data_IF_622785288620
#
_entry.id   IF_622785288620
#
_cell.length_a   1.000
_cell.length_b   1.000
_cell.length_c   1.000
_cell.angle_alpha   90.00
_cell.angle_beta   90.00
_cell.angle_gamma   90.00
#
_symmetry.space_group_name_H-M   'P 1'
#
loop_
_entity.id
_entity.type
_entity.pdbx_description
1 polymer ?
#
# COMPACT_ATOMS: atom_id res chain seq x y z
N UNK A 1 20.14 4.99 23.77
CA UNK A 1 19.76 5.78 22.97
C UNK A 1 17.74 5.55 23.46
N UNK A 2 16.94 6.43 23.26
CA UNK A 2 15.99 6.24 23.93
C UNK A 2 15.18 6.09 22.40
N UNK A 3 14.32 4.53 22.33
CA UNK A 3 13.69 4.37 21.29
C UNK A 3 12.63 5.54 20.79
N UNK A 4 12.55 5.82 19.82
CA UNK A 4 11.08 7.24 19.78
C UNK A 4 9.91 5.95 19.85
N UNK A 5 8.74 6.44 20.60
CA UNK A 5 7.63 5.39 20.38
C UNK A 5 6.98 5.96 19.23
N UNK A 6 6.07 4.83 18.71
CA UNK A 6 5.64 5.10 17.44
C UNK A 6 4.51 5.69 17.85
N UNK A 7 4.27 6.87 18.03
CA UNK A 7 2.66 7.08 17.95
C UNK A 7 1.71 7.44 16.44
N UNK A 8 1.12 6.16 16.98
CA UNK A 8 0.06 5.89 15.82
C UNK A 8 -1.42 6.70 15.74
N UNK A 9 -1.50 7.30 16.48
CA UNK A 9 -2.85 8.36 17.20
C UNK A 9 -2.28 9.60 16.74
N UNK A 10 -1.45 10.01 17.16
CA UNK A 10 -1.07 11.05 16.77
C UNK A 10 -0.55 11.43 15.54
N UNK A 11 0.03 10.78 15.06
CA UNK A 11 0.10 10.29 12.92
C UNK A 11 -1.13 10.43 12.44
N UNK A 12 -2.56 9.66 12.98
CA UNK A 12 -3.73 9.98 12.74
C UNK A 12 -4.01 11.20 12.53
N UNK A 13 -4.38 12.06 13.79
CA UNK A 13 -4.62 13.41 13.98
C UNK A 13 -4.03 14.42 12.96
N UNK A 14 -2.29 14.16 12.86
CA UNK A 14 -2.44 15.16 12.06
C UNK A 14 -2.56 15.23 10.39
N UNK A 15 -3.02 13.33 10.15
CA UNK A 15 -3.48 13.55 8.63
C UNK A 15 -4.58 13.91 8.88
N UNK A 16 -5.84 13.50 9.56
CA UNK A 16 -6.81 14.33 9.27
C UNK A 16 -6.79 15.79 9.49
N UNK A 17 -5.95 16.28 10.19
CA UNK A 17 -5.95 17.64 10.34
C UNK A 17 -5.31 18.15 8.74
N UNK A 18 -4.24 17.60 8.50
CA UNK A 18 -3.86 18.04 6.88
C UNK A 18 -4.96 17.29 5.74
N UNK A 19 -5.73 16.39 5.59
CA UNK A 19 -6.79 16.48 4.90
C UNK A 19 -7.75 17.28 4.84
N UNK A 20 -7.89 17.49 5.69
CA UNK A 20 -8.80 18.66 6.00
C UNK A 20 -8.34 20.21 5.50
N UNK A 21 -7.47 20.49 5.56
CA UNK A 21 -6.43 22.06 4.84
C UNK A 21 -6.31 21.61 3.54
N UNK A 22 -6.09 20.15 2.83
CA UNK A 22 -5.80 20.03 1.61
C UNK A 22 -6.96 19.10 0.75
N UNK A 23 -8.03 19.92 0.43
CA UNK A 23 -9.20 19.23 -0.07
C UNK A 23 -9.12 18.77 -1.54
N UNK A 24 -7.32 19.45 -2.27
CA UNK A 24 -6.81 19.07 -3.43
C UNK A 24 -6.75 17.36 -3.39
N UNK A 25 -6.59 17.12 -2.00
CA UNK A 25 -6.04 15.26 -1.98
C UNK A 25 -7.11 14.60 -2.19
N UNK A 26 -8.63 14.71 -1.44
CA UNK A 26 -9.94 14.21 -2.01
C UNK A 26 -10.08 14.39 -3.78
N UNK A 27 -9.86 15.01 -4.36
CA UNK A 27 -9.93 16.05 -5.98
C UNK A 27 -9.24 14.52 -6.78
N UNK A 28 -7.80 14.46 -6.27
CA UNK A 28 -6.82 13.42 -6.05
C UNK A 28 -7.54 11.82 -6.17
N UNK A 29 -7.87 11.54 -4.79
CA UNK A 29 -8.43 10.30 -4.48
C UNK A 29 -9.60 10.46 -5.68
N UNK A 30 -10.59 11.02 -5.98
CA UNK A 30 -11.42 10.68 -6.87
C UNK A 30 -10.92 10.47 -8.30
N UNK A 31 -10.09 10.69 -8.96
CA UNK A 31 -9.25 11.03 -10.47
C UNK A 31 -8.59 9.75 -10.57
N UNK A 32 -7.98 9.60 -9.20
CA UNK A 32 -7.15 7.75 -9.06
C UNK A 32 -8.27 6.87 -9.49
N UNK A 33 -9.12 7.14 -8.25
CA UNK A 33 -10.06 6.10 -7.97
C UNK A 33 -11.19 5.47 -9.51
N UNK A 34 -11.54 7.02 -10.06
CA UNK A 34 -12.14 6.96 -11.09
C UNK A 34 -11.72 6.53 -12.57
N UNK A 35 -9.79 6.57 -12.69
CA UNK A 35 -9.29 5.85 -13.60
C UNK A 35 -8.99 4.38 -13.30
N UNK A 36 -8.84 4.54 -12.05
CA UNK A 36 -8.82 2.71 -12.09
C UNK A 36 -10.43 1.83 -11.82
N UNK A 37 -10.93 2.22 -11.71
CA UNK A 37 -12.53 2.00 -11.67
C UNK A 37 -12.86 1.49 -13.67
N UNK A 38 -12.27 2.92 -14.41
CA UNK A 38 -12.35 2.24 -16.09
C UNK A 38 -11.64 1.50 -16.23
N UNK A 39 -10.24 0.91 -15.71
CA UNK A 39 -9.53 0.05 -15.96
C UNK A 39 -10.44 -1.42 -16.08
N UNK A 40 -10.99 -1.27 -14.64
CA UNK A 40 -11.99 -2.60 -14.49
C UNK A 40 -13.06 -2.56 -15.26
N UNK A 41 -13.89 -1.46 -15.94
CA UNK A 41 -14.88 -1.36 -16.60
C UNK A 41 -14.36 -2.10 -17.79
N UNK A 42 -13.28 -1.73 -18.79
CA UNK A 42 -12.55 -2.30 -20.02
C UNK A 42 -12.20 -4.11 -19.63
N UNK A 43 -12.15 -4.54 -18.75
CA UNK A 43 -12.29 -5.82 -18.42
C UNK A 43 -13.74 -6.13 -18.64
N UNK A 44 -14.31 -5.61 -17.77
CA UNK A 44 -16.04 -5.93 -17.86
C UNK A 44 -16.40 -6.46 -19.40
N UNK A 45 -16.09 -5.05 -19.95
CA UNK A 45 -16.78 -4.79 -21.40
C UNK A 45 -15.80 -6.03 -22.64
N UNK A 46 -14.42 -6.12 -22.31
CA UNK A 46 -13.90 -7.45 -23.12
C UNK A 46 -14.44 -8.43 -23.25
N UNK A 47 -15.60 -8.62 -21.94
CA UNK A 47 -15.79 -10.31 -21.82
C UNK A 47 -16.78 -10.28 -22.66
N UNK A 48 -17.44 -8.97 -23.36
CA UNK A 48 -18.62 -9.07 -23.57
C UNK A 48 -18.47 -8.61 -25.47
N UNK A 49 -17.47 -8.87 -26.23
CA UNK A 49 -17.38 -8.28 -27.29
C UNK A 49 -16.81 -10.00 -27.94
N UNK A 50 -17.20 -10.23 -28.84
CA UNK A 50 -17.16 -11.22 -29.61
C UNK A 50 -15.53 -11.57 -30.60
N UNK A 51 -15.62 -10.20 -30.89
CA UNK A 51 -13.54 -10.27 -31.78
C UNK A 51 -13.27 -10.31 -30.74
N UNK A 52 -12.13 -11.05 -31.24
CA UNK A 52 -10.64 -11.53 -30.16
C UNK A 52 -9.60 -10.87 -31.03
N UNK A 53 -9.50 -10.13 -31.50
CA UNK A 53 -9.13 -8.66 -31.41
C UNK A 53 -9.14 -7.76 -30.94
N UNK A 54 -10.22 -6.88 -30.61
CA UNK A 54 -10.95 -5.95 -30.10
C UNK A 54 -10.81 -6.75 -28.21
N UNK A 55 -11.85 -7.73 -27.87
CA UNK A 55 -11.42 -8.12 -26.43
C UNK A 55 -9.85 -8.17 -26.14
N UNK A 56 -8.71 -8.73 -26.60
CA UNK A 56 -7.66 -8.55 -26.38
C UNK A 56 -7.32 -7.18 -26.34
N UNK A 57 -7.11 -6.09 -27.42
CA UNK A 57 -6.98 -4.84 -26.91
C UNK A 57 -7.65 -4.33 -26.06
N UNK A 58 -8.96 -4.49 -25.69
CA UNK A 58 -9.67 -4.03 -24.42
C UNK A 58 -8.85 -4.20 -23.37
N UNK A 59 -8.81 -6.03 -22.96
CA UNK A 59 -7.73 -6.23 -21.49
C UNK A 59 -6.47 -5.69 -22.17
N UNK A 60 -5.73 -5.49 -22.89
CA UNK A 60 -4.55 -4.18 -22.87
C UNK A 60 -4.72 -3.31 -22.14
N UNK A 61 -5.41 -2.63 -22.78
CA UNK A 61 -5.66 -1.20 -22.26
C UNK A 61 -6.17 -1.16 -20.53
N UNK A 62 -6.95 -2.52 -20.42
CA UNK A 62 -7.84 -2.58 -18.86
C UNK A 62 -6.24 -2.76 -17.96
N UNK A 63 -5.34 -3.94 -18.71
CA UNK A 63 -4.17 -4.21 -17.28
C UNK A 63 -3.11 -2.71 -17.45
N UNK A 64 -2.80 -2.04 -18.60
CA UNK A 64 -2.58 -0.95 -18.58
C UNK A 64 -3.18 0.85 -17.37
N UNK A 65 -4.45 0.47 -17.84
CA UNK A 65 -4.97 1.80 -16.86
C UNK A 65 -4.98 1.16 -15.34
N UNK A 66 -5.32 -0.11 -14.93
CA UNK A 66 -5.35 -0.68 -14.06
C UNK A 66 -4.11 -0.90 -13.07
N UNK A 67 -2.85 -1.15 -13.66
CA UNK A 67 -2.06 -0.86 -13.27
C UNK A 67 -1.51 -0.20 -13.16
N UNK A 68 -1.42 0.88 -14.08
CA UNK A 68 -1.23 2.21 -14.03
C UNK A 68 -2.06 3.07 -13.41
N UNK A 69 -2.91 2.83 -13.04
CA UNK A 69 -3.57 3.85 -11.74
C UNK A 69 -3.17 3.47 -10.50
N UNK A 70 -2.89 1.48 -10.19
CA UNK A 70 -3.25 1.82 -8.58
C UNK A 70 -1.28 2.15 -8.47
N UNK A 71 -0.25 2.01 -9.74
CA UNK A 71 0.99 2.53 -9.55
C UNK A 71 1.18 4.22 -8.86
N UNK A 72 0.09 5.01 -9.96
CA UNK A 72 -0.14 6.59 -9.85
C UNK A 72 -0.56 7.09 -8.53
N UNK A 73 -1.40 6.04 -7.81
CA UNK A 73 -2.14 6.08 -6.41
C UNK A 73 -1.18 5.87 -5.45
N UNK A 74 -0.84 4.66 -5.42
CA UNK A 74 0.57 4.67 -4.07
C UNK A 74 1.48 5.77 -4.19
N UNK A 75 1.91 6.30 -5.48
CA UNK A 75 3.05 7.59 -5.26
C UNK A 75 2.47 8.33 -5.03
N UNK A 76 1.56 9.15 -5.51
CA UNK A 76 0.67 10.15 -5.68
C UNK A 76 0.29 10.06 -3.66
N UNK A 77 -0.67 9.37 -3.55
CA UNK A 77 -0.74 9.49 -1.82
C UNK A 77 0.59 9.24 -0.59
N UNK A 78 1.48 8.67 -1.25
CA UNK A 78 2.45 8.66 -0.79
C UNK A 78 3.44 10.03 -0.78
N UNK A 79 3.48 10.86 -2.08
CA UNK A 79 4.07 12.13 -1.71
C UNK A 79 3.36 13.23 -1.37
N UNK A 80 1.96 13.25 -0.99
CA UNK A 80 1.37 13.94 -0.88
C UNK A 80 0.95 13.94 0.98
N UNK A 81 1.33 12.85 1.61
CA UNK A 81 1.44 12.65 3.07
C UNK A 81 2.74 12.69 3.03
N UNK A 82 4.21 12.37 2.37
CA UNK A 82 5.28 12.83 3.44
C UNK A 82 5.22 14.62 2.77
N UNK A 83 4.34 15.03 2.15
CA UNK A 83 4.11 16.66 2.22
C UNK A 83 3.44 17.25 3.38
N UNK A 84 2.80 17.08 3.96
CA UNK A 84 1.78 17.13 4.73
C UNK A 84 2.06 16.63 6.23
N UNK A 85 2.50 15.17 6.47
CA UNK A 85 3.83 15.50 7.31
C UNK A 85 5.04 16.19 7.73
N UNK A 86 5.70 16.80 6.88
CA UNK A 86 6.67 17.97 6.89
C UNK A 86 6.37 19.60 7.19
N UNK A 87 4.58 19.12 6.62
CA UNK A 87 4.18 20.75 6.78
C UNK A 87 3.86 21.66 5.28
N UNK A 88 4.25 20.43 4.23
CA UNK A 88 4.32 21.74 2.84
C UNK A 88 2.81 21.62 2.68
N UNK A 89 2.81 22.12 1.37
CA UNK A 89 1.67 22.59 0.61
C UNK A 89 1.52 21.51 -0.63
N UNK A 90 0.45 20.94 -0.86
CA UNK A 90 0.58 20.06 -1.98
C UNK A 90 0.18 20.82 -4.04
N UNK A 91 0.97 20.48 -4.59
CA UNK A 91 0.66 21.27 -5.71
C UNK A 91 0.08 19.69 -7.09
N UNK A 92 -0.87 20.19 -7.71
CA UNK A 92 -1.39 19.53 -8.51
C UNK A 92 -1.03 18.67 -9.14
N UNK A 93 0.58 19.35 -9.94
CA UNK A 93 1.01 19.28 -10.81
C UNK A 93 2.04 17.80 -10.13
N UNK A 94 2.41 17.99 -8.85
CA UNK A 94 3.59 17.03 -7.96
C UNK A 94 2.53 15.66 -7.72
N UNK A 95 1.40 15.94 -8.19
CA UNK A 95 0.93 14.49 -8.34
C UNK A 95 0.39 14.25 -9.36
N UNK A 96 0.77 14.74 -10.65
CA UNK A 96 0.26 14.03 -11.92
C UNK A 96 1.55 12.99 -12.55
N UNK A 97 0.84 12.09 -13.24
CA UNK A 97 1.24 10.88 -13.63
C UNK A 97 2.58 11.05 -14.47
N UNK A 98 3.07 12.59 -14.74
CA UNK A 98 3.69 13.16 -15.97
C UNK A 98 4.73 13.76 -14.98
N UNK A 99 4.84 13.72 -14.24
CA UNK A 99 6.25 13.77 -12.77
C UNK A 99 6.60 13.00 -11.96
N UNK A 100 5.64 11.54 -12.29
CA UNK A 100 6.49 10.39 -11.23
C UNK A 100 7.33 9.86 -12.20
N UNK A 101 8.35 10.35 -11.07
CA UNK A 101 10.16 9.95 -11.45
C UNK A 101 10.19 8.63 -10.93
N UNK A 102 9.45 8.10 -10.12
CA UNK A 102 9.69 7.22 -9.02
C UNK A 102 8.89 6.13 -9.44
N UNK A 103 7.81 6.18 -10.20
CA UNK A 103 7.17 4.97 -10.82
C UNK A 103 7.72 3.86 -11.11
N UNK A 104 8.84 3.54 -11.77
CA UNK A 104 9.75 2.20 -11.91
C UNK A 104 10.37 1.87 -10.80
N UNK A 105 10.59 2.24 -9.55
CA UNK A 105 11.66 2.17 -8.73
C UNK A 105 9.94 1.19 -7.75
N UNK A 106 8.91 1.76 -7.82
CA UNK A 106 8.09 2.13 -7.19
C UNK A 106 7.90 0.54 -7.67
N UNK A 107 7.20 0.53 -8.82
CA UNK A 107 6.66 -0.98 -9.46
C UNK A 107 7.84 -2.36 -9.17
N UNK A 108 8.70 -2.15 -9.20
CA UNK A 108 10.29 -2.69 -9.29
C UNK A 108 9.96 -3.49 -7.45
N UNK A 109 9.41 -2.44 -6.63
CA UNK A 109 9.40 -2.78 -5.06
C UNK A 109 8.30 -3.46 -4.91
N UNK A 110 7.04 -2.93 -5.85
CA UNK A 110 6.07 -4.04 -5.91
C UNK A 110 5.76 -5.55 -6.17
N UNK A 111 6.65 -5.37 -6.99
CA UNK A 111 6.91 -6.73 -8.11
C UNK A 111 7.83 -7.67 -6.53
N UNK A 112 8.59 -7.52 -6.04
CA UNK A 112 9.11 -7.90 -5.44
C UNK A 112 8.20 -8.56 -3.86
N UNK A 113 7.44 -7.62 -3.83
CA UNK A 113 6.83 -7.61 -2.86
C UNK A 113 5.53 -8.42 -2.95
N UNK A 114 4.78 -8.99 -4.19
CA UNK A 114 4.40 -10.28 -4.62
C UNK A 114 4.64 -11.38 -4.85
N UNK A 115 6.21 -11.04 -5.36
CA UNK A 115 7.73 -11.98 -5.67
C UNK A 115 7.18 -13.04 -4.01
N UNK A 116 8.07 -12.27 -2.78
CA UNK A 116 8.06 -12.41 -1.55
C UNK A 116 6.29 -13.35 -0.79
N UNK A 117 5.16 -12.61 -1.29
CA UNK A 117 3.97 -13.03 -0.79
C UNK A 117 3.77 -14.22 -1.67
N UNK A 118 3.88 -14.79 -3.25
CA UNK A 118 3.73 -15.44 -3.73
C UNK A 118 4.53 -16.74 -3.35
N UNK A 119 5.96 -16.50 -2.60
CA UNK A 119 6.51 -17.48 -2.14
C UNK A 119 6.64 -18.05 -1.59
N UNK A 120 5.57 -17.04 -0.03
CA UNK A 120 5.12 -17.68 1.11
C UNK A 120 3.65 -18.84 0.26
N UNK A 121 2.89 -18.33 -0.37
CA UNK A 121 1.67 -18.70 -0.49
C UNK A 121 1.95 -20.12 -1.13
N UNK A 122 3.11 -20.02 -1.77
CA UNK A 122 3.75 -21.71 -2.74
C UNK A 122 3.97 -22.55 -1.40
N UNK A 123 4.89 -22.04 -0.77
CA UNK A 123 5.53 -22.82 0.38
C UNK A 123 4.01 -23.77 1.37
N UNK A 124 3.41 -22.41 1.79
CA UNK A 124 2.18 -22.74 2.32
C UNK A 124 1.68 -23.52 1.58
N UNK A 125 0.68 -23.25 0.60
CA UNK A 125 0.04 -24.32 -0.39
C UNK A 125 0.67 -25.71 -0.62
N UNK A 126 2.36 -26.34 -0.37
CA UNK A 126 2.90 -27.07 -0.48
C UNK A 126 2.64 -27.67 0.81
N UNK A 127 2.84 -27.48 1.92
CA UNK A 127 3.05 -28.01 3.44
C UNK A 127 1.77 -28.33 3.75
N UNK A 128 0.74 -27.29 3.31
CA UNK A 128 -0.51 -27.62 4.12
C UNK A 128 -1.58 -28.79 2.90
N UNK A 129 -0.92 -28.95 1.68
CA UNK A 129 -1.27 -29.74 0.83
C UNK A 129 -0.63 -31.66 1.60
N UNK A 130 0.63 -31.40 1.92
CA UNK A 130 1.12 -32.58 2.51
C UNK A 130 0.50 -32.70 3.53
N UNK A 131 0.05 -31.94 4.73
CA UNK A 131 -0.62 -32.21 5.31
C UNK A 131 -1.91 -32.89 5.83
N UNK A 132 -2.64 -32.51 4.52
CA UNK A 132 -3.80 -33.22 4.23
C UNK A 132 -3.69 -34.07 4.13
N UNK A 133 -2.85 -34.60 3.35
CA UNK A 133 -2.67 -36.25 2.88
C UNK A 133 -2.14 -36.90 4.11
N UNK A 134 -1.30 -36.31 4.94
CA UNK A 134 -0.48 -37.21 6.06
C UNK A 134 -1.35 -37.15 7.49
N UNK A 135 -1.83 -35.76 7.72
CA UNK A 135 -2.47 -35.37 8.61
C UNK A 135 -3.95 -34.63 8.53
N UNK A 136 -4.82 -35.30 8.36
CA UNK A 136 -5.79 -34.16 8.06
C UNK A 136 -6.26 -33.73 9.33
N UNK A 137 -6.23 -33.83 10.29
CA UNK A 137 -6.31 -33.38 11.41
C UNK A 137 -5.55 -31.90 12.05
N UNK A 138 -4.63 -31.87 11.65
CA UNK A 138 -3.30 -31.03 11.92
C UNK A 138 -3.56 -30.01 10.43
N UNK A 139 -4.21 -30.07 9.48
CA UNK A 139 -3.69 -29.38 8.14
C UNK A 139 -4.34 -27.65 8.08
N UNK A 140 -5.01 -27.41 9.13
CA UNK A 140 -5.10 -26.16 9.56
C UNK A 140 -3.77 -25.50 9.86
N UNK A 141 -2.99 -25.82 10.92
CA UNK A 141 -1.81 -25.36 11.10
C UNK A 141 -0.68 -24.58 10.07
N UNK A 142 -0.50 -25.45 9.10
CA UNK A 142 0.28 -24.43 8.25
C UNK A 142 -0.43 -23.69 7.63
N UNK A 143 -1.96 -23.42 6.83
CA UNK A 143 -2.56 -22.22 6.63
C UNK A 143 -2.68 -21.00 7.22
N UNK A 144 -2.62 -21.90 8.74
CA UNK A 144 -2.33 -20.90 10.11
C UNK A 144 -0.83 -19.58 9.78
N UNK A 145 0.01 -20.90 9.56
CA UNK A 145 1.50 -19.99 10.20
C UNK A 145 1.30 -19.32 8.82
N UNK A 146 1.11 -19.91 7.32
CA UNK A 146 1.22 -19.01 6.18
C UNK A 146 0.76 -17.61 6.25
N UNK A 147 -0.97 -17.60 6.68
CA UNK A 147 -0.88 -16.27 7.26
C UNK A 147 -0.61 -15.32 8.06
N UNK A 148 -0.40 -15.52 8.85
CA UNK A 148 1.37 -14.98 9.82
C UNK A 148 2.24 -15.02 9.04
N UNK A 149 3.06 -15.87 8.26
CA UNK A 149 4.29 -15.03 7.37
C UNK A 149 3.79 -14.17 6.61
N UNK A 150 2.76 -14.16 6.05
CA UNK A 150 2.26 -13.21 4.76
C UNK A 150 1.62 -12.02 5.61
N UNK A 151 1.25 -12.04 7.06
CA UNK A 151 1.00 -10.54 7.29
C UNK A 151 2.42 -10.19 8.03
N UNK A 152 3.54 -11.27 8.54
CA UNK A 152 4.59 -10.52 9.21
C UNK A 152 5.25 -10.05 7.26
N UNK A 153 5.06 -10.30 6.47
CA UNK A 153 5.34 -9.40 5.15
C UNK A 153 5.28 -8.44 4.95
N UNK A 154 3.56 -8.33 4.78
CA UNK A 154 2.74 -6.81 4.80
C UNK A 154 3.25 -5.87 6.22
N UNK A 155 3.06 -6.19 7.05
CA UNK A 155 3.43 -5.35 8.16
C UNK A 155 4.84 -4.82 8.17
N UNK A 156 6.05 -5.61 8.08
CA UNK A 156 7.20 -5.26 7.43
C UNK A 156 7.26 -4.58 6.01
N UNK A 157 6.87 -4.56 5.42
CA UNK A 157 6.99 -3.57 4.43
C UNK A 157 6.00 -2.82 4.40
N UNK A 158 5.02 -2.18 5.55
CA UNK A 158 3.83 -0.97 5.51
C UNK A 158 4.73 0.41 5.44
N UNK A 159 6.31 0.76 5.58
CA UNK A 159 6.71 1.98 5.08
C UNK A 159 7.70 1.70 3.64
N UNK A 160 7.34 0.49 3.03
CA UNK A 160 7.94 0.51 1.56
C UNK A 160 7.91 1.61 0.57
N UNK A 161 6.62 1.96 0.41
CA UNK A 161 6.63 3.07 -0.60
C UNK A 161 7.21 4.32 -0.06
N UNK A 162 7.21 4.58 1.06
CA UNK A 162 7.84 5.60 1.70
C UNK A 162 9.38 5.09 1.47
N UNK A 163 9.47 4.65 1.92
CA UNK A 163 11.33 4.13 1.19
C UNK A 163 11.68 4.08 0.37
N UNK A 164 10.67 4.05 -0.54
CA UNK A 164 11.19 3.64 -2.00
C UNK A 164 11.11 5.64 -2.59
N UNK A 165 10.26 6.05 -2.39
CA UNK A 165 9.90 7.78 -2.39
C UNK A 165 11.39 8.36 -1.61
N UNK A 166 11.54 8.13 -0.31
CA UNK A 166 12.37 9.13 0.68
C UNK A 166 13.49 8.58 0.75
N UNK A 167 14.24 7.61 0.18
CA UNK A 167 15.28 7.27 0.43
C UNK A 167 15.95 6.82 -0.74
N UNK A 168 17.14 6.67 -1.12
CA UNK A 168 17.79 5.81 -2.61
C UNK A 168 17.82 4.60 -2.37
N UNK A 169 17.83 3.80 -1.54
CA UNK A 169 17.93 2.42 -1.41
C UNK A 169 16.70 1.71 -2.20
N UNK A 170 17.27 0.34 -2.86
CA UNK A 170 17.12 -0.57 -4.05
C UNK A 170 16.75 -1.72 -3.54
N UNK A 171 15.59 -2.35 -4.32
CA UNK A 171 15.56 -3.82 -3.72
C UNK A 171 15.96 -4.51 -2.42
N UNK A 172 16.59 -5.25 -2.20
CA UNK A 172 16.54 -6.57 -1.41
C UNK A 172 16.66 -5.63 -0.08
N UNK A 173 17.36 -4.31 -0.15
CA UNK A 173 17.96 -3.53 0.91
C UNK A 173 16.53 -2.30 1.35
N UNK A 174 16.04 -2.22 0.60
CA UNK A 174 14.47 -1.75 1.52
C UNK A 174 13.92 -3.14 1.90
N UNK A 175 13.69 -4.00 1.35
CA UNK A 175 12.91 -5.37 2.43
C UNK A 175 13.94 -5.46 3.76
N UNK A 176 15.10 -5.27 3.75
CA UNK A 176 15.77 -5.69 4.82
C UNK A 176 15.65 -4.39 6.02
N UNK A 177 15.25 -2.91 5.45
CA UNK A 177 15.07 -1.98 6.25
C UNK A 177 13.51 -2.24 6.91
N UNK A 178 12.41 -2.93 6.39
CA UNK A 178 11.43 -3.09 6.96
C UNK A 178 11.72 -4.07 7.41
N UNK A 179 11.93 -5.25 7.31
CA UNK A 179 12.40 -6.41 8.53
C UNK A 179 12.65 -5.72 10.04
N UNK A 180 13.56 -4.72 9.49
CA UNK A 180 14.91 -3.90 10.70
C UNK A 180 13.73 -3.42 11.73
N UNK A 181 12.46 -2.26 10.80
CA UNK A 181 11.52 -1.92 11.42
C UNK A 181 10.92 -2.84 12.26
N UNK A 182 10.30 -3.73 11.71
CA UNK A 182 9.58 -4.71 12.69
C UNK A 182 10.26 -5.15 13.45
N UNK A 183 11.23 -5.82 13.95
CA UNK A 183 12.30 -6.28 14.77
C UNK A 183 12.63 -5.19 15.53
N UNK A 184 12.25 -3.41 15.72
CA UNK A 184 12.82 -2.99 16.67
C UNK A 184 11.28 -2.22 17.16
N UNK A 185 10.14 -1.89 16.04
CA UNK A 185 9.20 -1.36 16.36
C UNK A 185 7.67 -2.14 16.21
N UNK A 186 8.22 -3.51 16.55
CA UNK A 186 6.87 -4.39 15.99
C UNK A 186 5.50 -4.08 16.73
N UNK A 187 5.85 -4.00 18.07
CA UNK A 187 4.13 -3.16 18.74
C UNK A 187 3.58 -2.07 18.11
N UNK A 188 4.56 -1.21 18.22
CA UNK A 188 3.61 0.24 17.90
C UNK A 188 3.28 -0.11 16.55
N UNK A 189 3.94 -0.85 15.45
CA UNK A 189 3.76 -1.54 13.85
C UNK A 189 2.33 -2.28 14.30
N UNK A 190 2.31 -2.81 15.00
CA UNK A 190 0.88 -3.84 15.18
C UNK A 190 -0.72 -3.20 15.43
N UNK A 191 -0.35 -2.50 16.56
CA UNK A 191 -0.90 -1.26 17.03
C UNK A 191 -1.70 -0.43 15.54
N UNK A 192 -0.34 0.23 15.13
CA UNK A 192 -0.46 1.17 13.65
C UNK A 192 -1.34 0.06 12.67
N UNK A 193 -1.26 -1.38 12.65
CA UNK A 193 -1.80 -1.96 11.41
C UNK A 193 -3.07 -2.15 11.64
N UNK A 194 -3.55 -2.89 13.32
CA UNK A 194 -5.01 -3.08 13.66
C UNK A 194 -6.07 -1.81 12.90
N UNK A 195 -4.85 -0.24 13.57
CA UNK A 195 -5.98 1.09 13.39
C UNK A 195 -6.13 1.10 11.66
N UNK A 196 -5.31 0.63 11.07
CA UNK A 196 -5.48 0.81 9.51
C UNK A 196 -6.77 0.15 9.29
N UNK A 197 -6.14 -1.17 9.66
CA UNK A 197 -7.36 -2.31 9.23
C UNK A 197 -8.80 -1.79 9.95
N UNK A 198 -8.98 -1.27 10.84
CA UNK A 198 -10.08 -1.11 11.57
C UNK A 198 -10.80 0.30 10.16
N UNK A 199 -9.88 1.39 10.09
CA UNK A 199 -10.20 2.42 9.06
C UNK A 199 -10.44 1.56 7.55
N UNK A 200 -9.97 0.75 7.61
CA UNK A 200 -10.41 -0.22 5.77
C UNK A 200 -11.77 -1.08 6.33
N UNK A 201 -12.43 -1.05 7.23
CA UNK A 201 -13.32 -2.05 7.50
C UNK A 201 -14.82 -0.62 7.47
N UNK A 202 -14.80 0.38 7.74
CA UNK A 202 -15.44 1.17 7.21
C UNK A 202 -16.69 1.54 5.88
N UNK A 203 -15.33 1.69 4.68
CA UNK A 203 -16.19 1.62 3.85
C UNK A 203 -16.89 0.37 3.32
N UNK A 204 -16.06 -0.47 3.66
CA UNK A 204 -17.27 -1.79 3.73
C UNK A 204 -18.93 -1.71 4.23
N UNK A 205 -18.51 -1.28 6.00
CA UNK A 205 -19.70 -1.51 6.55
C UNK A 205 -20.62 -0.51 5.93
N UNK A 206 -20.36 0.90 5.31
CA UNK A 206 -20.92 1.87 4.84
C UNK A 206 -21.75 0.75 3.44
N UNK A 207 -20.72 0.76 2.67
CA UNK A 207 -21.65 0.11 1.43
C UNK A 207 -22.57 -1.33 1.82
N UNK A 208 -22.29 -1.86 2.44
CA UNK A 208 -23.37 -3.09 3.10
C UNK A 208 -24.47 -2.45 3.53
N UNK A 209 -24.31 -1.55 4.50
CA UNK A 209 -25.68 -0.53 5.11
C UNK A 209 -26.47 -0.32 3.84
N UNK A 210 -25.09 0.65 2.87
CA UNK A 210 -26.33 0.86 1.47
C UNK A 210 -26.74 0.36 1.04
N UNK A 211 -26.11 -1.11 0.51
CA UNK A 211 -26.82 -2.06 -0.02
C UNK A 211 -28.50 -2.44 0.47
N UNK A 212 -28.11 -2.90 1.97
CA UNK A 212 -29.58 -2.99 2.34
C UNK A 212 -30.63 -2.04 2.53
N UNK A 213 -29.89 -0.73 2.18
CA UNK A 213 -31.34 0.26 2.25
C UNK A 213 -31.45 0.15 0.62
N UNK A 214 -30.78 0.10 -0.41
CA UNK A 214 -31.19 0.47 -2.15
C UNK A 214 -30.07 -0.73 -2.33
N UNK A 215 -30.51 -1.89 -3.13
CA UNK A 215 -30.03 -2.84 -3.95
C UNK A 215 -29.15 -2.37 -5.06
N UNK A 216 -27.93 -2.33 -5.00
CA UNK A 216 -27.21 -1.46 -5.79
C UNK A 216 -26.43 -0.59 -5.70
N UNK A 217 -26.81 0.13 -4.79
CA UNK A 217 -26.10 1.36 -4.25
C UNK A 217 -25.06 0.87 -3.21
N UNK A 218 -24.95 -0.19 -2.64
CA UNK A 218 -23.32 -0.78 -2.22
C UNK A 218 -22.09 -0.50 -2.49
N UNK A 219 -21.63 -0.92 -3.68
CA UNK A 219 -20.55 -0.71 -4.26
C UNK A 219 -20.28 0.93 -4.80
N UNK A 220 -21.37 1.82 -5.06
CA UNK A 220 -21.15 3.08 -5.40
C UNK A 220 -20.67 3.85 -3.85
N UNK A 221 -21.17 3.24 -2.67
CA UNK A 221 -20.81 4.32 -1.41
C UNK A 221 -19.65 3.56 -0.83
N UNK A 222 -19.39 2.23 -1.12
CA UNK A 222 -18.12 2.26 -0.80
C UNK A 222 -17.06 3.05 -1.44
N UNK A 223 -17.06 3.44 -2.54
CA UNK A 223 -16.10 4.00 -3.56
C UNK A 223 -16.15 5.36 -3.13
N UNK A 224 -17.61 5.74 -2.90
CA UNK A 224 -17.36 6.96 -2.49
C UNK A 224 -16.60 7.48 -1.20
N UNK A 225 -16.67 6.40 -0.31
CA UNK A 225 -15.73 6.13 1.54
C UNK A 225 -14.86 5.71 1.27
N UNK A 226 -14.45 5.03 0.10
CA UNK A 226 -13.03 4.87 -0.41
C UNK A 226 -12.27 6.38 -0.90
N UNK A 227 -13.01 7.30 -1.64
CA UNK A 227 -12.27 8.56 -1.96
C UNK A 227 -11.33 9.40 -0.58
N UNK A 228 -12.44 9.70 0.50
CA UNK A 228 -11.52 10.07 1.72
C UNK A 228 -10.90 8.82 2.42
N UNK A 229 -11.06 7.65 2.88
CA UNK A 229 -10.45 6.70 3.51
C UNK A 229 -9.03 6.68 3.08
N UNK A 230 -8.55 6.32 1.99
CA UNK A 230 -7.60 5.93 0.98
C UNK A 230 -6.77 7.05 1.17
N UNK A 231 -6.36 8.35 1.23
CA UNK A 231 -5.63 9.55 1.75
C UNK A 231 -5.59 9.41 2.98
N UNK A 232 -6.45 9.08 3.82
CA UNK A 232 -6.13 8.72 5.01
C UNK A 232 -5.45 7.64 5.71
N UNK A 233 -5.22 7.13 5.24
CA UNK A 233 -5.12 5.70 5.60
C UNK A 233 -3.42 5.91 5.31
N UNK A 234 -2.88 6.47 3.83
CA UNK A 234 -1.44 6.59 3.32
C UNK A 234 -0.78 7.44 4.40
N UNK A 235 -1.61 8.99 4.58
CA UNK A 235 -0.99 10.08 4.75
C UNK A 235 -1.43 9.44 6.36
N UNK A 236 -1.48 8.68 7.30
CA UNK A 236 -1.39 8.20 8.84
C UNK A 236 0.07 7.16 8.61
N UNK A 237 0.17 6.34 7.75
CA UNK A 237 1.39 5.73 7.08
C UNK A 237 2.63 6.35 7.10
N UNK A 238 2.39 7.32 6.24
CA UNK A 238 3.55 8.82 6.28
C UNK A 238 4.16 9.37 7.28
N UNK A 239 2.98 9.93 7.74
CA UNK A 239 3.26 10.68 9.25
C UNK A 239 3.43 9.45 10.42
N UNK A 240 3.37 8.62 10.57
CA UNK A 240 4.17 7.29 11.35
C UNK A 240 5.79 7.46 10.84
N UNK A 241 5.83 6.97 9.16
CA UNK A 241 6.96 6.87 8.70
C UNK A 241 7.86 7.88 9.12
N UNK A 242 7.61 9.12 8.82
CA UNK A 242 7.93 10.80 9.59
C UNK A 242 8.81 10.53 10.71
N UNK A 243 7.86 9.99 11.40
CA UNK A 243 8.45 9.73 12.85
C UNK A 243 9.79 8.75 13.80
N UNK A 244 9.71 7.80 12.78
CA UNK A 244 10.53 6.92 12.61
C UNK A 244 11.77 7.67 11.77
N UNK A 245 12.02 8.46 11.01
CA UNK A 245 13.22 8.62 10.07
C UNK A 245 14.42 8.75 10.47
N UNK A 246 14.37 9.67 11.55
CA UNK A 246 15.41 9.70 12.34
C UNK A 246 16.92 9.10 12.46
N UNK A 247 15.71 8.04 13.43
CA UNK A 247 16.24 6.06 13.04
C UNK A 247 16.84 5.51 12.02
N UNK A 248 15.83 5.90 10.89
CA UNK A 248 16.32 5.08 9.89
C UNK A 248 17.99 5.53 9.16
N UNK A 249 17.93 6.72 9.92
CA UNK A 249 19.31 7.68 9.34
C UNK A 249 20.63 6.92 9.66
N UNK A 250 20.29 6.45 11.77
CA UNK A 250 21.39 6.07 11.94
C UNK A 250 21.17 4.62 11.82
N UNK A 251 20.62 4.32 10.94
CA UNK A 251 20.93 2.55 10.90
C UNK A 251 22.41 2.36 9.79
N UNK A 252 23.41 1.40 10.98
CA UNK A 252 24.40 1.29 10.00
C UNK A 252 24.24 0.40 8.86
N UNK A 253 23.35 -0.47 8.58
CA UNK A 253 23.00 -0.95 6.88
C UNK A 253 23.31 0.49 6.40
N UNK A 254 22.37 1.24 6.56
CA UNK A 254 22.23 2.58 5.67
C UNK A 254 23.74 3.37 5.40
N UNK A 255 24.69 3.69 6.48
CA UNK A 255 25.55 4.20 6.57
C UNK A 255 26.99 3.68 5.18
N UNK A 256 26.36 2.07 5.71
CA UNK A 256 27.81 1.52 4.41
C UNK A 256 27.08 1.68 3.24
N UNK A 257 25.71 1.85 2.39
CA UNK A 257 25.75 1.85 1.47
C UNK A 257 25.48 3.53 0.71
N UNK A 258 25.53 4.75 1.57
CA UNK A 258 25.48 5.90 1.83
C UNK A 258 27.11 6.17 1.27
N UNK A 259 28.01 5.88 2.22
CA UNK A 259 29.71 5.99 1.97
C UNK A 259 30.36 5.54 0.69
N UNK A 260 29.88 4.64 0.11
CA UNK A 260 30.66 4.32 -1.42
C UNK A 260 29.96 5.21 -2.38
N UNK A 261 29.91 6.08 -2.30
CA UNK A 261 29.50 7.12 -3.04
C UNK A 261 30.26 8.51 -3.22
N UNK A 262 30.78 8.36 -2.27
CA UNK A 262 31.82 9.70 -2.03
C UNK A 262 32.99 9.96 -2.03
N UNK A 263 33.17 8.50 -2.42
CA UNK A 263 34.96 8.27 -3.23
C UNK A 263 34.90 8.32 -4.67
N UNK A 264 33.64 8.79 -5.64
CA UNK A 264 34.08 8.26 -6.88
C UNK A 264 33.74 9.91 -7.45
#
# INVERSE_FOLDING_TARGET
MSLVRLNGWGAFQQSWAGLSRQPLLLAFSLCALGTHLLGWALFAAAEQVDSGVLAALLHLSGIGLYGGSLIWMIEGFTLAGLAIARGQRIHWHELSPAECRHSGRLCLYLLLLAAALAGVALITGVVWSLALLLLPSLSAVPALIGLLAAAAVVISQLFGPCLVLDTRLKGVALFRQGVWLLEHHGPGLLLLCSGLTALLIIPVLIGLLAEGLVSGLGPLATALALVVVLPLLTTTVTGAYVQLRPELQHNPANLRSSFKRLDR
#
